data_IF_814941079364
#
_entry.id   IF_814941079364
#
_cell.length_a   1.000
_cell.length_b   1.000
_cell.length_c   1.000
_cell.angle_alpha   90.00
_cell.angle_beta   90.00
_cell.angle_gamma   90.00
#
_symmetry.space_group_name_H-M   'P 1'
#
loop_
_entity.id
_entity.type
_entity.pdbx_description
1 polymer ?
#
# COMPACT_ATOMS: atom_id res chain seq x y z
N UNK A 1 12.64 33.71 15.72
CA UNK A 1 12.43 33.25 14.31
C UNK A 1 12.94 31.66 14.49
N UNK A 2 12.62 30.83 14.66
CA UNK A 2 12.79 29.05 14.57
C UNK A 2 12.34 28.48 13.45
N UNK A 3 13.53 27.70 13.13
CA UNK A 3 12.94 26.74 11.90
C UNK A 3 12.73 25.51 12.52
N UNK A 4 11.42 25.38 11.76
CA UNK A 4 10.39 23.96 11.58
C UNK A 4 11.35 22.81 10.87
N UNK A 5 12.02 21.74 11.74
CA UNK A 5 12.85 20.92 11.21
C UNK A 5 11.54 19.99 10.33
N UNK A 6 12.16 19.55 9.51
CA UNK A 6 11.31 18.50 7.89
C UNK A 6 10.49 17.33 9.20
N UNK A 7 10.95 17.09 9.96
CA UNK A 7 9.82 15.78 10.78
C UNK A 7 8.53 16.71 11.00
N UNK A 8 8.18 17.77 11.16
CA UNK A 8 7.01 18.08 11.35
C UNK A 8 6.16 17.80 10.06
N UNK A 9 6.45 18.19 8.99
CA UNK A 9 5.63 17.60 8.02
C UNK A 9 4.23 16.52 7.72
N UNK A 10 5.04 15.34 7.68
CA UNK A 10 4.17 14.19 7.96
C UNK A 10 3.52 14.36 8.11
N UNK A 11 3.77 14.27 9.93
CA UNK A 11 2.79 14.08 10.87
C UNK A 11 1.73 15.01 11.15
N UNK A 12 1.95 16.05 10.22
CA UNK A 12 0.68 16.99 10.33
C UNK A 12 -0.52 16.54 9.27
N UNK A 13 0.11 15.53 8.51
CA UNK A 13 -1.05 14.93 6.87
C UNK A 13 -1.94 13.94 8.08
N UNK A 14 -0.97 13.25 8.63
CA UNK A 14 -1.40 11.88 9.53
C UNK A 14 -2.72 12.58 10.12
N UNK A 15 -2.45 13.49 10.78
CA UNK A 15 -3.37 14.24 12.35
C UNK A 15 -4.41 14.98 11.16
N UNK A 16 -4.81 15.67 10.44
CA UNK A 16 -5.68 16.29 9.67
C UNK A 16 -6.79 15.58 9.05
N UNK A 17 -6.36 14.47 8.26
CA UNK A 17 -6.95 13.40 8.04
C UNK A 17 -8.05 13.09 8.55
N UNK A 18 -7.26 12.69 9.92
CA UNK A 18 -8.28 11.85 11.13
C UNK A 18 -9.78 12.46 11.56
N UNK A 19 -9.95 13.92 10.71
CA UNK A 19 -11.50 14.11 11.55
C UNK A 19 -12.72 14.60 10.68
N UNK A 20 -12.37 13.98 9.32
CA UNK A 20 -13.76 13.97 8.35
C UNK A 20 -14.45 12.65 8.28
N UNK A 21 -13.87 11.45 8.51
CA UNK A 21 -14.40 10.24 8.31
C UNK A 21 -15.03 9.02 9.08
N UNK A 22 -15.63 9.58 10.06
CA UNK A 22 -15.80 8.47 11.33
C UNK A 22 -17.18 7.82 11.01
N UNK A 23 -18.18 8.11 10.22
CA UNK A 23 -19.07 6.98 9.57
C UNK A 23 -18.97 6.20 8.65
N UNK A 24 -17.43 5.79 7.86
CA UNK A 24 -17.40 5.29 6.85
C UNK A 24 -16.47 3.71 7.78
N UNK A 25 -15.79 4.10 8.58
CA UNK A 25 -15.00 3.39 9.46
C UNK A 25 -16.02 2.33 10.38
N UNK A 26 -16.97 2.94 11.02
CA UNK A 26 -17.72 2.26 12.02
C UNK A 26 -18.27 0.87 11.48
N UNK A 27 -18.42 0.50 10.11
CA UNK A 27 -18.01 -0.88 9.79
C UNK A 27 -17.24 -2.42 9.84
N UNK A 28 -15.59 -1.53 9.72
CA UNK A 28 -14.80 -1.89 9.50
C UNK A 28 -13.71 -2.17 11.22
N UNK A 29 -14.09 -1.28 11.86
CA UNK A 29 -13.79 -2.36 13.34
C UNK A 29 -13.90 -3.33 14.17
N UNK A 30 -15.14 -3.93 13.49
CA UNK A 30 -15.35 -5.13 13.66
C UNK A 30 -14.94 -6.66 13.49
N UNK A 31 -14.18 -6.10 11.66
CA UNK A 31 -13.11 -6.82 11.48
C UNK A 31 -11.72 -6.47 11.82
N UNK A 32 -11.87 -5.80 12.40
CA UNK A 32 -10.10 -5.52 13.44
C UNK A 32 -10.11 -6.12 14.55
N UNK A 33 -11.33 -6.06 15.30
CA UNK A 33 -11.39 -6.31 16.51
C UNK A 33 -11.69 -8.23 16.60
N UNK A 34 -11.86 -8.70 15.55
CA UNK A 34 -11.62 -10.33 15.53
C UNK A 34 -9.83 -10.92 15.73
N UNK A 35 -9.55 -9.87 14.94
CA UNK A 35 -7.35 -9.84 15.26
C UNK A 35 -6.77 -10.49 16.64
N UNK A 36 -7.68 -9.79 17.55
CA UNK A 36 -7.08 -10.04 18.45
C UNK A 36 -7.60 -11.33 19.58
N UNK A 37 -8.56 -11.65 18.88
CA UNK A 37 -8.77 -13.00 19.30
C UNK A 37 -8.58 -14.15 18.52
N UNK A 38 -7.43 -14.74 18.28
CA UNK A 38 -6.74 -16.23 18.41
C UNK A 38 -7.57 -17.12 17.93
N UNK A 39 -8.17 -17.10 16.15
CA UNK A 39 -8.40 -17.61 15.49
C UNK A 39 -8.37 -17.38 14.12
N UNK A 40 -6.83 -18.29 13.59
CA UNK A 40 -6.47 -18.33 12.28
C UNK A 40 -7.04 -19.24 11.10
N UNK A 41 -8.86 -18.48 10.72
CA UNK A 41 -9.07 -19.02 10.07
C UNK A 41 -9.30 -18.81 8.77
N UNK A 42 -8.07 -18.64 7.93
CA UNK A 42 -8.05 -18.32 6.24
C UNK A 42 -6.65 -18.33 5.99
N UNK A 43 -6.77 -18.91 4.85
CA UNK A 43 -5.03 -19.02 4.74
C UNK A 43 -4.48 -17.46 4.44
N UNK A 44 -3.45 -17.05 4.90
CA UNK A 44 -2.31 -16.35 4.95
C UNK A 44 -2.29 -16.09 3.06
N UNK A 45 -2.67 -15.42 2.19
CA UNK A 45 -2.22 -15.45 1.33
C UNK A 45 -0.37 -14.97 0.97
N UNK A 46 0.16 -15.65 0.38
CA UNK A 46 1.30 -15.41 0.19
C UNK A 46 1.31 -14.01 -1.01
N UNK A 47 2.44 -13.29 -1.06
CA UNK A 47 2.70 -12.16 -2.31
C UNK A 47 2.72 -13.00 -3.48
N UNK A 48 3.61 -13.99 -3.93
CA UNK A 48 3.68 -14.78 -5.06
C UNK A 48 2.57 -15.37 -5.85
N UNK A 49 1.09 -15.41 -4.76
CA UNK A 49 -0.05 -15.74 -5.58
C UNK A 49 -1.23 -14.89 -6.12
N UNK A 50 -0.53 -13.75 -5.54
CA UNK A 50 -0.96 -12.62 -6.12
C UNK A 50 -0.74 -12.28 -7.71
N UNK A 51 -1.88 -11.36 -8.51
CA UNK A 51 -1.75 -11.18 -9.61
C UNK A 51 -0.59 -10.59 -9.87
N UNK A 52 0.31 -10.53 -10.77
CA UNK A 52 1.58 -9.24 -11.21
C UNK A 52 2.73 -9.50 -10.65
N UNK A 53 2.58 -10.20 -9.28
CA UNK A 53 3.68 -10.25 -8.46
C UNK A 53 4.50 -11.31 -8.42
N UNK A 54 5.52 -11.52 -9.15
CA UNK A 54 6.56 -12.89 -9.29
C UNK A 54 7.51 -12.61 -8.50
N UNK A 55 8.43 -13.89 -8.05
CA UNK A 55 9.25 -14.11 -7.10
C UNK A 55 10.01 -13.18 -6.55
N UNK A 56 10.44 -12.33 -7.50
CA UNK A 56 12.08 -11.45 -7.35
C UNK A 56 10.97 -9.97 -6.21
N UNK A 57 9.74 -9.75 -7.41
CA UNK A 57 8.97 -8.20 -6.55
C UNK A 57 8.78 -8.96 -5.52
N UNK A 58 8.19 -10.27 -4.87
CA UNK A 58 7.76 -10.70 -4.06
C UNK A 58 8.96 -10.60 -2.56
N UNK A 59 10.11 -11.16 -3.20
CA UNK A 59 10.97 -11.10 -1.92
C UNK A 59 12.06 -9.49 -1.74
N UNK A 60 11.69 -8.51 -2.91
CA UNK A 60 11.80 -7.08 -2.68
C UNK A 60 10.61 -6.44 -1.70
N UNK A 61 9.50 -6.84 -1.38
CA UNK A 61 8.44 -6.71 -0.82
C UNK A 61 8.85 -6.83 0.87
N UNK A 62 9.32 -8.22 0.71
CA UNK A 62 9.49 -9.01 2.05
C UNK A 62 10.57 -8.00 2.67
N UNK A 63 11.68 -8.01 1.83
CA UNK A 63 12.60 -7.50 2.61
C UNK A 63 12.38 -5.40 3.01
N UNK A 64 11.04 -4.99 2.50
CA UNK A 64 10.26 -3.57 2.92
C UNK A 64 9.66 -3.80 3.89
N UNK A 65 9.39 -5.08 4.62
CA UNK A 65 8.62 -5.18 5.53
C UNK A 65 7.21 -5.74 5.20
N UNK A 66 6.93 -5.79 3.64
CA UNK A 66 5.59 -6.31 3.35
C UNK A 66 5.14 -7.94 3.26
N UNK A 67 5.00 -8.94 4.62
CA UNK A 67 5.33 -9.88 4.41
C UNK A 67 4.39 -10.78 3.71
N UNK A 68 3.08 -10.25 3.60
CA UNK A 68 2.14 -10.73 2.90
C UNK A 68 1.06 -10.11 2.27
N UNK A 69 -0.24 -10.62 1.59
CA UNK A 69 -0.69 -9.93 0.71
C UNK A 69 -2.13 -9.07 1.21
N UNK A 70 -2.34 -9.23 2.92
CA UNK A 70 -2.86 -8.68 3.56
C UNK A 70 -2.14 -7.34 3.82
N UNK A 71 -0.87 -7.69 4.47
CA UNK A 71 -0.18 -6.18 4.92
C UNK A 71 -0.34 -5.30 3.47
N UNK A 72 0.20 -5.79 2.33
CA UNK A 72 0.21 -4.91 1.33
C UNK A 72 -1.10 -4.56 0.88
N UNK A 73 -2.40 -4.97 1.22
CA UNK A 73 -3.40 -4.37 0.96
C UNK A 73 -3.68 -3.66 2.03
N UNK A 74 -2.92 -3.18 3.06
CA UNK A 74 -3.44 -2.53 4.19
C UNK A 74 -2.79 -1.12 4.00
N UNK A 75 -1.22 -1.45 3.27
CA UNK A 75 -0.73 -0.06 2.85
C UNK A 75 -1.34 0.44 1.88
N UNK A 76 -1.74 -0.56 0.97
CA UNK A 76 -2.49 0.18 -0.23
C UNK A 76 -0.67 0.22 -1.35
N UNK A 77 -1.00 0.34 -2.95
CA UNK A 77 0.23 0.79 -3.46
C UNK A 77 1.07 1.44 -3.77
N UNK A 78 0.45 3.01 -3.27
CA UNK A 78 1.61 3.84 -3.17
C UNK A 78 2.38 3.58 -1.94
N UNK A 79 1.74 3.77 -0.86
CA UNK A 79 2.85 3.57 0.70
C UNK A 79 3.65 2.14 0.51
N UNK A 80 3.62 1.49 -0.55
CA UNK A 80 4.04 0.11 -0.94
C UNK A 80 5.04 0.45 -1.63
N UNK A 81 5.07 0.92 -2.50
CA UNK A 81 4.90 1.57 -3.85
C UNK A 81 6.62 2.30 -2.99
N UNK A 82 7.03 3.21 -2.42
CA UNK A 82 7.56 4.00 -1.26
C UNK A 82 8.27 2.91 -0.61
N UNK A 83 8.25 1.97 -0.04
CA UNK A 83 8.66 1.17 1.15
C UNK A 83 9.14 0.24 0.12
N UNK A 84 9.12 -0.13 -1.22
CA UNK A 84 9.42 -1.24 -2.04
C UNK A 84 10.85 -0.50 -2.67
N UNK A 85 10.46 0.93 -2.91
CA UNK A 85 11.40 1.66 -3.58
C UNK A 85 13.22 2.25 -2.78
N UNK A 86 12.42 2.14 -1.47
CA UNK A 86 14.00 1.55 -0.34
C UNK A 86 14.91 0.58 -0.77
N UNK A 87 14.47 -0.51 -0.45
CA UNK A 87 14.96 -1.48 -0.89
C UNK A 87 15.69 -1.54 -2.70
N UNK A 88 14.43 -1.85 -3.36
CA UNK A 88 14.66 -1.65 -4.71
C UNK A 88 14.46 0.12 -5.50
N UNK A 89 15.60 1.10 -5.52
CA UNK A 89 15.83 2.04 -5.91
C UNK A 89 15.34 2.09 -7.35
N UNK A 90 15.51 1.22 -8.45
CA UNK A 90 15.13 1.27 -9.56
C UNK A 90 14.03 0.78 -9.93
N UNK A 91 12.90 0.66 -9.11
CA UNK A 91 11.66 0.63 -9.04
C UNK A 91 11.06 1.73 -10.14
N UNK A 92 10.33 1.27 -11.18
CA UNK A 92 9.65 2.75 -12.41
C UNK A 92 8.15 2.48 -12.17
N UNK A 93 7.72 3.76 -12.36
CA UNK A 93 5.39 2.98 -12.52
C UNK A 93 5.32 1.96 -12.76
N UNK A 94 5.68 1.31 -13.10
CA UNK A 94 5.06 -0.05 -13.94
C UNK A 94 5.23 -1.05 -12.54
N UNK A 95 5.67 -0.90 -11.87
CA UNK A 95 6.14 -1.43 -10.53
C UNK A 95 4.68 -0.88 -9.57
N UNK A 96 4.48 -0.07 -9.51
CA UNK A 96 3.37 1.18 -9.15
C UNK A 96 2.09 0.14 -9.75
N UNK A 97 1.96 0.28 -10.99
CA UNK A 97 0.59 -0.50 -11.75
C UNK A 97 0.28 -2.14 -11.08
N UNK A 98 1.84 -2.61 -11.09
CA UNK A 98 0.92 -4.27 -10.86
C UNK A 98 1.16 -4.20 -9.15
N UNK A 99 1.41 -3.53 -7.78
CA UNK A 99 1.12 -3.46 -6.85
C UNK A 99 -0.38 -3.09 -6.69
N UNK A 100 -1.05 -2.01 -7.40
CA UNK A 100 -2.23 -1.62 -7.69
C UNK A 100 -3.41 -2.69 -8.06
N UNK A 101 -2.89 -3.00 -8.99
CA UNK A 101 -3.63 -4.35 -10.06
C UNK A 101 -3.42 -5.58 -9.15
N UNK A 102 -2.20 -5.70 -8.39
CA UNK A 102 -2.25 -6.61 -7.35
C UNK A 102 -3.17 -6.74 -5.73
N UNK A 103 -3.55 -5.38 -5.55
CA UNK A 103 -4.19 -5.38 -4.43
C UNK A 103 -6.08 -5.83 -5.35
N UNK A 104 -5.75 -5.04 -6.38
CA UNK A 104 -7.62 -5.42 -7.01
C UNK A 104 -7.59 -6.96 -7.27
N UNK A 105 -6.67 -7.60 -7.82
CA UNK A 105 -6.78 -8.68 -8.08
C UNK A 105 -7.04 -8.91 -9.54
N UNK A 106 -6.81 -7.91 -10.10
CA UNK A 106 -6.65 -7.69 -11.91
C UNK A 106 -5.24 -8.10 -12.20
N UNK A 107 -5.44 -8.22 -13.85
CA UNK A 107 -4.38 -7.73 -14.39
C UNK A 107 -3.70 -6.56 -14.88
N UNK A 108 -2.98 -5.84 -14.85
CA UNK A 108 -2.63 -4.21 -14.94
C UNK A 108 -3.38 -4.01 -16.06
N UNK A 109 -3.34 -4.52 -17.30
CA UNK A 109 -3.89 -3.94 -18.46
C UNK A 109 -5.33 -3.95 -18.09
N UNK A 110 -6.13 -4.51 -17.15
CA UNK A 110 -7.94 -4.00 -16.34
C UNK A 110 -7.69 -2.80 -15.65
N UNK A 111 -6.61 -2.21 -15.20
CA UNK A 111 -6.50 -1.13 -14.68
C UNK A 111 -7.58 0.13 -14.84
N UNK A 112 -8.49 0.36 -14.66
CA UNK A 112 -9.04 1.87 -15.19
C UNK A 112 -8.00 2.96 -15.86
N UNK A 113 -8.36 3.53 -16.84
CA UNK A 113 -7.70 4.60 -17.37
C UNK A 113 -7.20 5.71 -16.23
N UNK A 114 -8.42 6.34 -15.54
CA UNK A 114 -8.68 7.09 -14.51
C UNK A 114 -7.66 6.58 -13.15
N UNK A 115 -7.36 5.41 -13.28
CA UNK A 115 -6.85 4.90 -12.02
C UNK A 115 -4.89 4.86 -12.46
N UNK A 116 -5.33 4.66 -13.69
CA UNK A 116 -3.42 4.77 -14.00
C UNK A 116 -2.87 6.21 -14.12
N UNK A 117 -3.85 7.10 -14.41
CA UNK A 117 -3.74 8.45 -14.06
C UNK A 117 -2.92 8.78 -12.83
N UNK A 118 -4.34 8.78 -11.82
CA UNK A 118 -4.28 9.13 -10.36
C UNK A 118 -2.34 8.12 -9.71
N UNK A 119 -1.81 7.14 -10.78
CA UNK A 119 -0.92 6.88 -9.99
C UNK A 119 0.17 7.36 -11.23
N UNK A 120 0.08 7.92 -11.95
CA UNK A 120 1.42 8.40 -12.93
C UNK A 120 1.17 10.01 -11.89
N UNK A 121 0.38 10.22 -11.49
CA UNK A 121 0.89 11.92 -11.13
C UNK A 121 1.48 11.47 -9.73
N UNK A 122 1.04 10.40 -8.84
CA UNK A 122 1.42 10.23 -7.52
C UNK A 122 3.03 9.91 -7.80
N UNK A 123 2.98 9.29 -8.85
CA UNK A 123 4.51 8.89 -9.17
C UNK A 123 5.76 9.90 -10.00
N UNK A 124 4.87 11.02 -10.52
CA UNK A 124 5.59 12.53 -10.87
C UNK A 124 5.87 12.92 -9.39
N UNK A 125 4.68 12.97 -8.50
CA UNK A 125 4.78 13.51 -7.06
C UNK A 125 6.46 13.22 -6.55
N UNK A 126 6.56 12.13 -6.74
CA UNK A 126 7.19 11.31 -5.46
C UNK A 126 8.90 10.85 -6.49
N UNK A 127 9.19 11.53 -7.33
CA UNK A 127 10.19 11.25 -7.80
C UNK A 127 11.41 11.59 -7.18
#
# INVERSE_FOLDING_TARGET
MGALSRNNFVEKIFFHNSQNNIHHYAGNITKYLQFCNGKKSGREMNLTELPNIDAKMAHQLEQAGILDAQKLKILGAEKAFLLFREVYPKAELKHLFMLEAAIEGIPVDQLSKAKKEELEMFYELCQ
#
